data_IF_516349584720
#
_entry.id   IF_516349584720
#
_cell.length_a   1.000
_cell.length_b   1.000
_cell.length_c   1.000
_cell.angle_alpha   90.00
_cell.angle_beta   90.00
_cell.angle_gamma   90.00
#
_symmetry.space_group_name_H-M   'P 1'
#
loop_
_entity.id
_entity.type
_entity.pdbx_description
1 polymer ?
#
# COMPACT_ATOMS: atom_id res chain seq x y z
N UNK A 1 4.37 -5.53 8.13
CA UNK A 1 4.02 -4.01 7.88
C UNK A 1 4.22 -3.65 9.88
N UNK A 2 3.97 -4.48 10.82
CA UNK A 2 4.08 -3.74 12.13
C UNK A 2 5.93 -3.39 12.37
N UNK A 3 6.83 -4.23 11.53
CA UNK A 3 8.28 -4.28 12.26
C UNK A 3 8.56 -3.09 11.41
N UNK A 4 8.17 -2.51 9.69
CA UNK A 4 8.38 -1.53 9.61
C UNK A 4 7.67 -0.37 10.45
N UNK A 5 6.83 -0.30 10.73
CA UNK A 5 5.74 0.77 11.52
C UNK A 5 6.53 0.81 12.69
N UNK A 6 6.81 0.21 13.61
CA UNK A 6 7.90 0.64 15.02
C UNK A 6 9.05 0.89 14.73
N UNK A 7 9.81 0.56 13.22
CA UNK A 7 10.90 1.32 12.89
C UNK A 7 10.99 2.42 12.98
N UNK A 8 10.09 3.02 12.23
CA UNK A 8 9.89 4.21 11.79
C UNK A 8 9.31 5.30 13.03
N UNK A 9 8.62 4.29 14.00
CA UNK A 9 8.38 5.58 14.94
C UNK A 9 9.27 4.97 16.29
N UNK A 10 9.91 4.37 16.35
CA UNK A 10 11.01 4.84 17.65
C UNK A 10 12.24 5.53 17.08
N UNK A 11 12.57 5.82 15.79
CA UNK A 11 13.40 6.69 15.37
C UNK A 11 12.67 8.53 15.37
N UNK A 12 10.97 8.31 15.12
CA UNK A 12 11.10 9.36 14.89
C UNK A 12 10.52 10.63 16.00
N UNK A 13 10.86 9.75 17.66
CA UNK A 13 10.82 10.03 18.92
C UNK A 13 12.29 11.05 18.76
N UNK A 14 13.24 11.01 18.57
CA UNK A 14 14.71 11.85 18.38
C UNK A 14 14.43 13.13 17.49
N UNK A 15 13.54 13.70 16.98
CA UNK A 15 13.70 15.07 16.59
C UNK A 15 14.18 15.81 17.24
N UNK A 16 15.51 16.10 17.73
CA UNK A 16 15.83 17.20 18.59
C UNK A 16 17.43 17.33 18.03
N UNK A 17 17.83 16.59 17.18
CA UNK A 17 19.07 17.23 17.12
C UNK A 17 19.14 16.71 15.33
N UNK A 18 19.78 17.95 14.52
CA UNK A 18 19.50 17.71 13.25
C UNK A 18 20.76 17.13 12.84
N UNK A 19 20.79 15.90 12.06
CA UNK A 19 21.66 15.36 11.73
C UNK A 19 20.72 14.15 10.79
N UNK A 20 20.92 13.31 9.80
CA UNK A 20 20.84 12.04 8.82
C UNK A 20 21.59 11.43 9.69
N UNK A 21 21.46 10.45 10.22
CA UNK A 21 22.07 9.46 11.03
C UNK A 21 22.36 8.50 9.33
N UNK A 22 23.85 8.88 8.80
CA UNK A 22 24.23 8.20 7.58
C UNK A 22 24.16 7.00 7.91
N UNK A 23 24.71 6.21 8.92
CA UNK A 23 24.56 4.81 9.46
C UNK A 23 23.34 4.65 9.51
N UNK A 24 22.16 5.11 10.07
CA UNK A 24 20.48 4.12 10.22
C UNK A 24 20.16 4.18 8.65
N UNK A 25 20.52 4.67 7.69
CA UNK A 25 20.25 4.54 6.12
C UNK A 25 21.12 3.61 5.45
N UNK A 26 22.37 3.65 5.39
CA UNK A 26 23.54 2.80 5.72
C UNK A 26 23.02 1.50 5.92
N UNK A 27 22.86 1.06 7.11
CA UNK A 27 22.10 -0.25 7.68
C UNK A 27 20.63 -0.72 6.75
N UNK A 28 19.69 0.04 6.94
CA UNK A 28 18.69 -0.12 6.01
C UNK A 28 19.07 -0.98 4.51
N UNK A 29 19.87 0.09 4.01
CA UNK A 29 19.91 -0.44 2.74
C UNK A 29 20.59 -1.75 2.34
N UNK A 30 21.52 -1.86 3.30
CA UNK A 30 22.10 -3.44 3.31
C UNK A 30 21.09 -4.60 3.51
N UNK A 31 19.97 -4.00 4.50
CA UNK A 31 19.03 -5.40 4.49
C UNK A 31 18.43 -5.50 3.40
N UNK A 32 17.93 -4.80 2.48
CA UNK A 32 17.12 -4.40 1.32
C UNK A 32 18.12 -5.08 0.59
N UNK A 33 19.06 -4.93 0.29
CA UNK A 33 19.95 -5.63 -0.76
C UNK A 33 20.26 -7.47 -0.62
N UNK A 34 20.13 -7.48 0.88
CA UNK A 34 20.57 -8.88 1.61
C UNK A 34 19.02 -9.25 0.97
N UNK A 35 17.62 -9.15 1.24
CA UNK A 35 16.45 -9.56 0.76
C UNK A 35 16.55 -9.89 -0.47
N UNK A 36 17.05 -8.69 -1.47
CA UNK A 36 17.28 -8.78 -2.99
C UNK A 36 18.17 -9.62 -3.19
N UNK A 37 19.22 -9.88 -2.73
CA UNK A 37 19.56 -11.32 -3.30
C UNK A 37 19.27 -12.88 -2.67
N UNK A 38 18.87 -12.80 -1.78
CA UNK A 38 18.10 -13.90 -1.68
C UNK A 38 17.21 -14.46 -2.13
N UNK A 39 15.95 -13.12 -2.44
CA UNK A 39 14.87 -13.81 -3.77
C UNK A 39 15.89 -14.40 -4.89
N UNK A 40 16.55 -13.59 -5.40
CA UNK A 40 17.26 -13.77 -6.55
C UNK A 40 18.18 -15.02 -6.72
N UNK A 41 18.72 -15.46 -5.62
CA UNK A 41 19.57 -16.80 -5.37
C UNK A 41 18.31 -17.73 -4.87
N UNK A 42 17.09 -17.63 -4.45
CA UNK A 42 16.12 -19.14 -4.44
C UNK A 42 15.09 -19.12 -5.66
N UNK A 43 15.27 -18.10 -6.87
CA UNK A 43 14.82 -17.87 -8.11
C UNK A 43 15.89 -18.94 -8.71
N UNK A 44 17.08 -18.31 -8.66
CA UNK A 44 18.52 -19.19 -10.06
C UNK A 44 18.36 -21.21 -9.16
N UNK A 45 18.03 -20.77 -7.67
CA UNK A 45 17.90 -22.50 -7.47
C UNK A 45 16.57 -22.99 -7.62
N UNK A 46 15.45 -22.60 -8.01
CA UNK A 46 13.92 -23.17 -8.17
C UNK A 46 14.28 -23.36 -9.94
N UNK A 47 14.95 -22.41 -10.66
CA UNK A 47 14.99 -22.48 -11.87
C UNK A 47 16.42 -23.86 -11.96
N UNK A 48 17.48 -23.57 -11.25
CA UNK A 48 18.25 -24.67 -11.35
C UNK A 48 17.53 -26.52 -11.50
N UNK A 49 16.74 -26.68 -10.10
CA UNK A 49 16.15 -27.58 -10.17
C UNK A 49 15.00 -27.78 -10.73
N UNK A 50 14.06 -26.92 -11.32
CA UNK A 50 13.34 -27.35 -12.02
C UNK A 50 13.74 -27.74 -13.20
N UNK A 51 13.02 -29.38 -13.70
CA UNK A 51 13.11 -29.66 -15.05
C UNK A 51 12.36 -28.84 -16.07
N UNK A 52 12.88 -28.19 -16.50
CA UNK A 52 12.31 -27.06 -17.49
C UNK A 52 12.90 -28.19 -19.04
N UNK A 53 13.20 -29.37 -18.96
CA UNK A 53 13.77 -30.15 -19.73
C UNK A 53 12.60 -30.72 -20.97
N UNK A 54 11.30 -30.79 -20.53
CA UNK A 54 10.37 -31.40 -21.66
C UNK A 54 9.28 -30.08 -21.95
N UNK A 55 9.42 -29.64 -22.68
CA UNK A 55 8.78 -28.38 -23.54
C UNK A 55 7.53 -28.86 -24.25
N UNK A 56 6.80 -29.37 -23.83
CA UNK A 56 5.23 -29.74 -24.28
C UNK A 56 4.58 -28.37 -24.42
N UNK A 57 4.07 -28.47 -25.60
CA UNK A 57 3.16 -27.22 -25.94
C UNK A 57 1.80 -26.79 -25.25
N UNK A 58 1.47 -27.97 -25.21
CA UNK A 58 0.12 -28.45 -24.19
C UNK A 58 0.27 -27.70 -22.87
N UNK A 59 1.80 -27.61 -22.21
CA UNK A 59 1.41 -27.70 -20.93
C UNK A 59 1.84 -26.26 -20.89
N UNK A 60 1.97 -25.04 -21.93
CA UNK A 60 2.05 -23.48 -22.08
C UNK A 60 1.15 -23.24 -22.40
N UNK A 61 0.14 -23.83 -23.35
CA UNK A 61 -1.24 -23.44 -23.28
C UNK A 61 -2.51 -22.86 -22.12
N UNK A 62 -2.98 -22.04 -21.93
CA UNK A 62 -4.06 -21.87 -20.78
C UNK A 62 -4.56 -23.02 -20.53
N UNK A 63 -4.64 -23.28 -18.88
CA UNK A 63 -5.71 -23.96 -18.39
C UNK A 63 -7.21 -23.84 -18.74
N UNK A 64 -7.62 -24.03 -19.83
CA UNK A 64 -9.22 -23.85 -19.64
C UNK A 64 -9.59 -25.02 -21.47
N UNK A 65 -8.98 -26.12 -21.31
CA UNK A 65 -9.97 -27.24 -21.91
C UNK A 65 -9.70 -27.09 -23.55
N UNK A 66 -8.78 -26.54 -24.06
CA UNK A 66 -8.11 -26.59 -25.13
C UNK A 66 -9.06 -25.04 -26.32
N UNK A 67 -10.06 -24.78 -25.85
CA UNK A 67 -10.32 -23.41 -25.93
C UNK A 67 -9.19 -22.33 -25.91
N UNK A 68 -8.97 -21.99 -27.50
CA UNK A 68 -8.52 -20.59 -27.56
C UNK A 68 -9.22 -19.69 -26.60
N UNK A 69 -8.25 -18.60 -25.99
CA UNK A 69 -9.08 -17.86 -24.85
C UNK A 69 -10.14 -16.77 -26.06
N UNK A 70 -11.49 -17.19 -26.00
CA UNK A 70 -12.15 -16.79 -26.83
C UNK A 70 -12.74 -15.18 -25.81
N UNK A 71 -12.07 -14.05 -25.95
CA UNK A 71 -11.89 -13.09 -25.68
C UNK A 71 -11.38 -11.65 -25.87
N UNK A 72 -11.70 -10.97 -26.73
CA UNK A 72 -11.09 -9.49 -27.10
C UNK A 72 -10.53 -9.19 -26.07
N UNK A 73 -9.70 -8.60 -26.07
CA UNK A 73 -8.55 -7.64 -25.18
C UNK A 73 -9.45 -6.40 -24.71
N UNK A 74 -10.57 -6.13 -25.24
CA UNK A 74 -11.75 -5.31 -25.15
C UNK A 74 -12.89 -5.29 -24.54
N UNK A 75 -12.88 -6.13 -23.49
CA UNK A 75 -14.39 -6.48 -22.30
C UNK A 75 -14.00 -5.15 -21.21
N UNK A 76 -15.06 -4.49 -21.22
CA UNK A 76 -15.21 -3.68 -20.72
C UNK A 76 -14.82 -3.72 -19.32
N UNK A 77 -13.41 -3.76 -18.66
CA UNK A 77 -13.32 -3.54 -17.19
C UNK A 77 -14.91 -3.13 -16.53
N UNK A 78 -15.20 -3.69 -15.26
CA UNK A 78 -16.12 -3.49 -14.51
C UNK A 78 -16.00 -1.78 -13.73
N UNK A 79 -16.93 -1.01 -14.45
CA UNK A 79 -16.92 0.69 -13.46
C UNK A 79 -16.70 0.20 -12.04
N UNK A 80 -17.06 -0.48 -10.78
CA UNK A 80 -16.98 -0.70 -9.71
C UNK A 80 -15.21 -0.73 -9.18
N UNK A 81 -14.31 -1.81 -10.04
CA UNK A 81 -12.88 -2.04 -9.47
C UNK A 81 -12.13 -0.44 -9.39
N UNK A 82 -12.71 0.16 -10.69
CA UNK A 82 -12.49 1.97 -10.78
C UNK A 82 -12.61 2.79 -9.61
N UNK A 83 -13.81 2.38 -9.07
CA UNK A 83 -14.83 3.22 -8.15
C UNK A 83 -13.72 3.30 -6.57
N UNK A 84 -13.61 1.86 -6.61
CA UNK A 84 -12.50 1.15 -5.22
C UNK A 84 -11.08 1.58 -5.39
N UNK A 85 -10.35 2.15 -6.47
CA UNK A 85 -9.11 2.34 -6.64
C UNK A 85 -9.30 4.30 -6.85
N UNK A 86 -9.95 4.77 -7.30
CA UNK A 86 -10.48 5.86 -6.68
C UNK A 86 -10.59 6.23 -5.86
N UNK A 87 -11.76 6.22 -4.95
CA UNK A 87 -11.65 5.89 -3.31
C UNK A 87 -10.32 6.06 -2.99
N UNK A 88 -9.92 4.40 -2.44
CA UNK A 88 -8.23 4.12 -2.24
C UNK A 88 -6.93 5.69 -2.11
N UNK A 89 -7.44 6.08 -3.44
CA UNK A 89 -6.35 7.20 -3.78
C UNK A 89 -6.73 7.90 -3.37
N UNK A 90 -8.17 9.06 -2.85
CA UNK A 90 -8.11 9.65 -2.32
C UNK A 90 -8.11 9.71 -0.89
N UNK A 91 -8.58 8.67 0.24
CA UNK A 91 -8.04 8.29 1.62
C UNK A 91 -6.84 8.03 2.08
N UNK A 92 -5.80 7.86 1.08
CA UNK A 92 -4.52 7.72 1.15
C UNK A 92 -3.92 9.21 0.84
N UNK A 93 -4.25 9.79 -0.13
CA UNK A 93 -3.93 11.10 -0.01
C UNK A 93 -4.18 12.32 1.28
N UNK A 94 -5.31 11.97 2.15
CA UNK A 94 -6.06 12.13 2.95
C UNK A 94 -5.35 12.05 4.05
N UNK A 95 -4.87 10.43 4.57
CA UNK A 95 -4.08 9.92 5.50
C UNK A 95 -3.05 10.81 5.75
N UNK A 96 -2.10 10.59 4.37
CA UNK A 96 -0.96 11.52 4.25
C UNK A 96 -0.81 13.28 4.85
N UNK A 97 -2.11 13.74 4.89
CA UNK A 97 -2.37 15.22 5.01
C UNK A 97 -2.60 14.92 7.01
N UNK A 98 -2.94 13.77 7.83
CA UNK A 98 -3.44 13.61 9.03
C UNK A 98 -1.86 13.14 9.27
N UNK A 99 -1.26 12.39 8.99
CA UNK A 99 -0.09 12.40 9.61
C UNK A 99 0.61 13.37 10.53
N UNK A 100 1.79 14.57 9.54
CA UNK A 100 2.15 15.49 10.48
C UNK A 100 1.29 16.03 11.30
N UNK A 101 -0.08 16.28 10.99
CA UNK A 101 -1.25 16.93 12.86
C UNK A 101 -0.82 15.86 13.89
N UNK A 102 -0.63 14.40 12.99
CA UNK A 102 -0.66 13.74 14.45
C UNK A 102 0.36 13.38 15.39
N UNK A 103 1.69 13.63 14.28
CA UNK A 103 2.78 13.86 15.22
C UNK A 103 3.11 15.22 15.95
N UNK A 104 2.10 16.10 15.10
CA UNK A 104 2.30 17.42 16.17
C UNK A 104 2.06 17.10 17.35
N UNK A 105 0.05 16.99 17.35
CA UNK A 105 -0.34 16.24 18.52
C UNK A 105 0.50 15.59 19.81
N UNK A 106 1.33 14.88 19.59
CA UNK A 106 2.27 13.99 20.44
C UNK A 106 3.18 15.06 21.23
N UNK A 107 3.57 15.91 20.59
CA UNK A 107 4.80 16.88 21.21
C UNK A 107 3.87 18.30 21.99
N UNK A 108 2.76 18.56 21.25
CA UNK A 108 2.39 19.82 21.58
C UNK A 108 0.76 19.55 22.30
N UNK A 109 0.61 18.55 22.69
CA UNK A 109 -1.55 18.94 22.57
C UNK A 109 -1.95 19.97 23.51
N UNK A 110 -0.78 20.13 24.52
CA UNK A 110 -1.54 21.32 25.52
C UNK A 110 -1.36 22.43 25.06
N UNK A 111 -0.43 22.59 23.82
CA UNK A 111 -0.08 24.25 23.42
C UNK A 111 -1.09 24.67 22.34
N UNK A 112 -1.44 22.98 21.44
CA UNK A 112 -2.27 23.39 20.54
C UNK A 112 -3.53 24.33 20.38
N UNK A 113 -3.71 25.31 20.08
CA UNK A 113 -4.88 26.14 19.97
C UNK A 113 -6.12 25.57 19.50
N UNK A 114 -7.01 26.07 20.52
CA UNK A 114 -8.97 25.22 19.91
C UNK A 114 -9.18 25.02 18.47
N UNK A 115 -9.13 26.59 17.60
CA UNK A 115 -8.70 26.59 16.62
C UNK A 115 -8.25 25.66 15.85
N UNK A 116 -6.97 25.15 15.84
CA UNK A 116 -6.52 23.40 15.07
C UNK A 116 -7.15 22.42 15.31
N UNK A 117 -7.51 22.44 16.68
CA UNK A 117 -8.09 21.08 17.02
C UNK A 117 -9.28 20.64 15.86
N UNK A 118 -10.02 22.24 16.02
CA UNK A 118 -12.05 22.17 15.59
C UNK A 118 -11.58 21.98 14.15
N UNK A 119 -10.29 22.29 13.46
CA UNK A 119 -10.33 22.07 12.05
C UNK A 119 -10.23 20.69 11.49
N UNK A 120 -9.46 20.28 12.56
CA UNK A 120 -8.89 18.62 11.76
C UNK A 120 -10.47 17.65 12.14
N UNK A 121 -10.90 17.99 12.91
CA UNK A 121 -12.28 17.80 13.47
C UNK A 121 -13.08 17.63 12.63
N UNK A 122 -13.47 18.70 11.94
CA UNK A 122 -13.85 19.18 10.80
C UNK A 122 -13.31 18.70 9.43
N UNK A 123 -12.25 18.04 9.36
CA UNK A 123 -11.75 17.62 8.30
C UNK A 123 -11.87 16.16 8.19
N UNK A 124 -11.67 15.89 9.25
CA UNK A 124 -12.52 13.97 9.92
C UNK A 124 -13.88 13.69 9.35
N UNK A 125 -14.70 14.96 9.69
CA UNK A 125 -16.07 14.81 9.43
C UNK A 125 -15.96 14.58 7.77
N UNK A 126 -15.80 15.37 7.53
CA UNK A 126 -15.56 15.62 5.62
C UNK A 126 -16.03 13.62 5.14
N UNK A 127 -14.63 13.40 5.80
CA UNK A 127 -13.93 12.12 5.06
C UNK A 127 -15.05 10.91 5.62
N UNK A 128 -15.53 11.20 6.74
CA UNK A 128 -16.47 9.94 7.52
C UNK A 128 -17.54 10.21 6.73
N UNK A 129 -18.15 11.75 6.26
CA UNK A 129 -19.35 11.76 5.62
C UNK A 129 -19.15 11.36 4.09
N UNK A 130 -17.86 11.55 3.50
CA UNK A 130 -17.67 11.63 2.31
C UNK A 130 -17.67 9.65 1.81
N UNK A 131 -17.61 8.67 2.95
CA UNK A 131 -17.22 7.27 3.09
C UNK A 131 -18.92 6.63 3.15
N UNK A 132 -19.45 7.64 4.10
CA UNK A 132 -20.82 7.20 4.47
C UNK A 132 -21.82 7.48 3.07
N UNK A 133 -21.64 8.23 2.64
CA UNK A 133 -21.93 8.61 1.29
C UNK A 133 -22.15 7.65 0.25
N UNK A 134 -20.49 7.23 -0.23
CA UNK A 134 -20.16 6.25 -1.03
C UNK A 134 -21.13 4.97 -0.31
N UNK A 135 -20.90 4.40 0.81
CA UNK A 135 -21.29 3.09 1.13
C UNK A 135 -23.09 3.22 0.92
N UNK A 136 -23.83 4.44 1.01
CA UNK A 136 -25.17 4.20 1.29
C UNK A 136 -25.48 4.67 -0.51
N UNK A 137 -25.02 4.90 -1.41
CA UNK A 137 -24.78 4.72 -2.73
C UNK A 137 -24.87 3.56 -3.06
N UNK A 138 -24.34 2.04 -2.43
CA UNK A 138 -24.44 0.47 -2.56
C UNK A 138 -23.33 0.72 -3.66
N UNK A 139 -22.43 1.76 -4.13
CA UNK A 139 -21.29 1.00 -5.55
C UNK A 139 -20.35 0.23 -5.35
N UNK A 140 -20.29 -0.37 -3.87
CA UNK A 140 -19.15 -1.01 -3.04
C UNK A 140 -20.04 -2.57 -2.83
N UNK A 141 -21.33 -2.23 -3.12
CA UNK A 141 -21.88 -3.98 -2.73
C UNK A 141 -21.79 -4.92 -3.98
N UNK A 142 -21.56 -6.07 -3.74
CA UNK A 142 -21.39 -7.37 -4.00
C UNK A 142 -22.53 -8.10 -4.53
N UNK A 143 -23.16 -8.06 -5.70
CA UNK A 143 -24.02 -9.09 -6.03
C UNK A 143 -23.21 -10.76 -6.33
N UNK A 144 -23.43 -11.39 -5.45
CA UNK A 144 -22.81 -13.01 -6.16
C UNK A 144 -23.60 -13.38 -7.20
#
# INVERSE_FOLDING_TARGET
>A
MDLVFNVWFQEGGAMSSGGLNLTSTISGLFYLLFVFILTLALLSLGISVGQKWRYEAAKLTAFECGFDPLSSSRMPFSMRFFLVALLFLVFDMEMVLLFPYIFSLKIMFLEMGLYSKVMCFLFLMVLLGGLVHEVNEGSLEWKL
#
